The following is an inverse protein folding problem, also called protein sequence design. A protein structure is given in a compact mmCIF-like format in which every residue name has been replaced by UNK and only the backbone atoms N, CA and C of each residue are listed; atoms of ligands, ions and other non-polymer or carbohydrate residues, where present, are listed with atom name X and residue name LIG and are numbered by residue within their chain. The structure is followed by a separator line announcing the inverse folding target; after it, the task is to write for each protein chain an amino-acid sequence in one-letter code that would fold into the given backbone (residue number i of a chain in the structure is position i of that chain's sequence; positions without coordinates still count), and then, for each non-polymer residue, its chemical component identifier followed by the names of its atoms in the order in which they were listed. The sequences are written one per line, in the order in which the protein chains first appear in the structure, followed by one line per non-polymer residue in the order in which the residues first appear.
data_IF_823478122388
#
_entry.id   IF_823478122388
#
_cell.length_a   1.000
_cell.length_b   1.000
_cell.length_c   1.000
_cell.angle_alpha   90.00
_cell.angle_beta   90.00
_cell.angle_gamma   90.00
#
_symmetry.space_group_name_H-M   'P 1'
#
loop_
_entity.id
_entity.type
_entity.pdbx_description
1 polymer ?
#
# COMPACT_ATOMS: atom_id res chain seq x y z
N UNK A 1 -20.34 -17.75 -15.42
CA UNK A 1 -20.27 -16.66 -14.23
C UNK A 1 -19.18 -16.26 -14.64
N UNK A 2 -19.00 -14.66 -15.35
CA UNK A 2 -17.96 -14.31 -15.51
C UNK A 2 -16.72 -14.20 -14.22
N UNK A 3 -15.57 -13.95 -14.37
CA UNK A 3 -14.75 -13.97 -13.38
C UNK A 3 -15.07 -12.45 -12.57
N UNK A 4 -14.64 -11.93 -11.64
CA UNK A 4 -14.74 -10.98 -11.09
C UNK A 4 -13.41 -10.63 -10.76
N UNK A 5 -13.34 -8.73 -10.64
CA UNK A 5 -12.24 -8.20 -10.37
C UNK A 5 -11.60 -8.54 -9.50
N UNK A 6 -9.78 -8.22 -9.35
CA UNK A 6 -8.68 -8.33 -8.47
C UNK A 6 -8.17 -7.08 -8.58
N UNK A 7 -8.57 -6.75 -6.87
CA UNK A 7 -8.11 -5.02 -6.55
C UNK A 7 -7.64 -4.79 -5.78
N UNK A 8 -6.63 -4.11 -5.99
CA UNK A 8 -5.74 -3.59 -5.33
C UNK A 8 -5.92 -2.39 -4.33
N UNK A 9 -6.39 -2.26 -3.24
CA UNK A 9 -6.80 -0.72 -2.89
C UNK A 9 -5.92 0.18 -1.96
N UNK A 10 -4.98 1.02 -2.55
CA UNK A 10 -4.40 2.22 -1.75
C UNK A 10 -5.15 2.98 -0.91
N UNK A 11 -4.97 3.70 0.07
CA UNK A 11 -5.84 4.80 0.81
C UNK A 11 -4.44 5.20 2.16
N UNK A 12 -4.74 6.11 2.09
CA UNK A 12 -4.00 7.20 2.85
C UNK A 12 -5.15 8.40 3.48
N UNK A 13 -4.30 9.59 4.57
CA UNK A 13 -6.06 10.49 5.09
C UNK A 13 -5.95 11.56 3.98
N UNK A 14 -5.04 11.43 2.43
CA UNK A 14 -5.31 12.44 1.50
C UNK A 14 -6.04 11.83 0.12
N UNK A 15 -6.04 10.54 -0.05
CA UNK A 15 -5.94 10.03 -1.12
C UNK A 15 -6.66 8.60 -1.41
N UNK A 16 -6.96 8.04 -2.46
CA UNK A 16 -6.98 6.53 -2.84
C UNK A 16 -6.71 6.13 -4.24
N UNK A 17 -6.27 4.96 -4.21
CA UNK A 17 -5.87 4.87 -5.44
C UNK A 17 -6.11 3.27 -5.66
N UNK A 18 -6.67 2.76 -7.34
CA UNK A 18 -7.30 1.84 -7.44
C UNK A 18 -6.66 0.81 -8.64
N UNK A 19 -5.90 -0.14 -8.32
CA UNK A 19 -5.00 -0.90 -9.29
C UNK A 19 -6.39 -2.27 -9.75
N UNK A 20 -6.47 -2.55 -10.61
CA UNK A 20 -6.98 -4.07 -10.86
C UNK A 20 -6.14 -4.96 -12.01
N UNK A 21 -6.59 -6.37 -11.68
CA UNK A 21 -5.81 -7.26 -12.86
C UNK A 21 -6.22 -7.37 -13.85
N UNK A 22 -5.31 -7.22 -15.36
CA UNK A 22 -5.66 -7.12 -16.19
C UNK A 22 -5.22 -8.85 -16.61
N UNK A 23 -6.15 -9.55 -16.74
CA UNK A 23 -5.89 -10.91 -17.17
C UNK A 23 -5.19 -10.84 -18.88
N UNK A 24 -5.23 -9.97 -19.63
CA UNK A 24 -4.64 -9.65 -20.78
C UNK A 24 -3.32 -9.45 -20.91
N UNK A 25 -3.18 -8.54 -20.50
CA UNK A 25 -1.98 -8.24 -19.97
C UNK A 25 -0.88 -8.95 -19.09
N UNK A 26 -1.51 -9.47 -17.84
CA UNK A 26 -0.70 -10.21 -17.11
C UNK A 26 -0.56 -9.46 -15.80
N UNK A 27 -1.15 -8.24 -15.82
CA UNK A 27 -0.12 -7.09 -14.65
C UNK A 27 -1.05 -6.02 -14.22
N UNK A 28 -1.21 -5.58 -13.06
CA UNK A 28 -1.96 -4.87 -12.96
C UNK A 28 -2.24 -3.49 -13.45
N UNK A 29 -3.00 -2.87 -13.42
CA UNK A 29 -3.29 -1.92 -14.21
C UNK A 29 -3.98 -0.81 -13.63
N UNK A 30 -3.65 0.84 -13.01
CA UNK A 30 -4.41 1.49 -12.09
C UNK A 30 -5.57 2.23 -13.07
N UNK A 31 -6.16 2.28 -11.33
CA UNK A 31 -7.75 3.32 -12.60
C UNK A 31 -7.31 4.91 -12.79
N UNK A 32 -7.13 5.25 -14.08
CA UNK A 32 -7.40 6.52 -14.58
C UNK A 32 -8.16 7.06 -13.97
N UNK A 33 -8.44 8.72 -13.24
CA UNK A 33 -8.95 9.20 -13.17
C UNK A 33 -9.64 10.67 -13.50
N UNK A 34 -8.30 11.07 -14.55
CA UNK A 34 -8.35 12.41 -15.42
C UNK A 34 -6.71 11.67 -16.34
N UNK A 35 -6.36 12.13 -17.59
CA UNK A 35 -4.90 12.21 -17.72
C UNK A 35 -4.14 12.43 -16.50
N UNK A 36 -3.43 11.16 -16.87
CA UNK A 36 -2.47 10.75 -15.84
C UNK A 36 -2.01 11.33 -14.93
N UNK A 37 -3.69 11.14 -14.26
CA UNK A 37 -4.14 11.29 -12.78
C UNK A 37 -4.70 10.26 -12.07
N UNK A 38 -4.24 9.25 -11.18
CA UNK A 38 -4.59 8.02 -10.66
C UNK A 38 -5.22 8.02 -8.86
N UNK A 39 -4.88 9.52 -8.80
CA UNK A 39 -5.32 9.40 -7.31
C UNK A 39 -6.52 10.08 -6.92
N UNK A 40 -7.54 9.41 -6.35
CA UNK A 40 -8.88 10.18 -5.81
C UNK A 40 -8.27 10.44 -4.44
N UNK A 41 -8.44 11.92 -4.40
CA UNK A 41 -8.84 12.71 -3.12
C UNK A 41 -9.71 11.57 -2.14
N UNK A 42 -9.95 11.47 -0.84
CA UNK A 42 -10.41 11.21 0.15
C UNK A 42 -11.17 12.09 1.06
N UNK A 43 -12.12 12.46 0.09
CA UNK A 43 -13.21 13.29 0.42
C UNK A 43 -14.55 12.97 0.14
N UNK A 44 -15.37 13.22 0.93
CA UNK A 44 -17.24 12.46 0.44
C UNK A 44 -17.65 14.07 0.81
N UNK A 45 -18.82 13.93 0.02
CA UNK A 45 -19.69 15.27 0.30
C UNK A 45 -20.86 15.10 -0.36
N UNK A 46 -22.41 15.76 0.65
CA UNK A 46 -23.52 15.95 0.14
C UNK A 46 -24.11 17.28 -0.66
N UNK A 47 -24.39 17.23 -1.47
CA UNK A 47 -25.18 18.41 -2.04
C UNK A 47 -26.69 18.19 -2.17
N UNK A 48 -27.34 18.90 -1.49
CA UNK A 48 -29.23 18.13 -1.73
C UNK A 48 -29.09 16.84 -0.92
N UNK A 49 -29.75 16.06 -1.40
CA UNK A 49 -29.74 14.33 -1.59
C UNK A 49 -28.98 13.80 -2.73
N UNK A 50 -27.72 14.42 -2.57
CA UNK A 50 -26.98 13.73 -4.14
C UNK A 50 -25.33 13.42 -3.09
N UNK A 51 -25.15 12.46 -2.68
CA UNK A 51 -23.71 12.45 -2.26
C UNK A 51 -22.37 12.62 -3.64
N UNK A 52 -21.30 13.03 -3.69
CA UNK A 52 -20.30 13.15 -3.89
C UNK A 52 -19.47 12.00 -3.49
N UNK A 53 -17.86 12.16 -4.51
CA UNK A 53 -16.87 11.44 -3.76
C UNK A 53 -15.89 12.27 -4.66
N UNK A 54 -14.66 12.47 -4.07
CA UNK A 54 -13.16 12.52 -4.95
C UNK A 54 -12.99 13.70 -5.28
N UNK A 55 -12.70 14.06 -6.46
CA UNK A 55 -12.98 15.58 -7.05
C UNK A 55 -13.92 16.27 -7.44
N UNK A 56 -15.16 15.70 -7.15
CA UNK A 56 -16.27 16.29 -7.03
C UNK A 56 -16.65 16.90 -5.59
N UNK A 57 -16.44 15.87 -4.81
CA UNK A 57 -16.44 16.57 -3.34
C UNK A 57 -15.46 17.66 -3.13
N UNK A 58 -14.28 17.55 -3.26
CA UNK A 58 -13.17 18.48 -3.49
C UNK A 58 -13.75 19.94 -4.21
N UNK A 59 -14.44 19.71 -5.05
CA UNK A 59 -14.89 20.99 -5.97
C UNK A 59 -15.76 21.36 -4.82
N UNK A 60 -17.14 20.49 -4.40
CA UNK A 60 -17.82 21.19 -3.21
C UNK A 60 -17.60 22.03 -2.25
N UNK A 61 -16.27 21.46 -1.38
CA UNK A 61 -16.10 21.72 -0.98
C UNK A 61 -14.94 23.12 -0.79
N UNK A 62 -14.04 23.52 -2.14
CA UNK A 62 -13.34 24.54 -2.37
C UNK A 62 -14.49 25.85 -2.80
N UNK A 63 -16.08 25.51 -3.63
CA UNK A 63 -17.24 26.49 -3.98
C UNK A 63 -17.84 26.64 -2.06
N UNK A 64 -17.47 26.06 -1.01
CA UNK A 64 -18.16 26.28 0.26
C UNK A 64 -19.78 25.85 -0.09
N UNK A 65 -20.23 24.69 -1.03
CA UNK A 65 -21.18 24.38 -0.91
C UNK A 65 -21.68 22.99 -0.43
N UNK A 66 -22.70 22.37 0.30
CA UNK A 66 -22.85 21.48 0.88
C UNK A 66 -22.20 21.07 2.03
N UNK A 67 -21.94 19.67 2.12
CA UNK A 67 -21.69 19.00 3.28
C UNK A 67 -20.45 18.35 2.94
N UNK A 68 -19.06 18.57 3.18
CA UNK A 68 -18.38 17.86 2.78
C UNK A 68 -17.04 17.48 3.83
N UNK A 69 -16.78 15.97 4.19
CA UNK A 69 -15.78 15.80 5.06
C UNK A 69 -14.31 15.13 4.77
N UNK A 70 -13.24 15.63 4.90
CA UNK A 70 -11.85 15.12 4.82
C UNK A 70 -11.72 14.12 5.63
N UNK A 71 -9.95 13.69 5.47
CA UNK A 71 -9.46 12.92 6.66
C UNK A 71 -10.62 11.83 7.80
N UNK A 72 -11.04 10.75 6.35
CA UNK A 72 -12.00 10.09 6.76
C UNK A 72 -11.55 8.64 7.35
N UNK A 73 -9.87 8.84 7.49
CA UNK A 73 -9.15 7.43 8.31
C UNK A 73 -9.16 7.44 9.41
N UNK A 74 -8.57 8.89 9.84
CA UNK A 74 -8.82 9.23 11.29
C UNK A 74 -10.04 9.29 12.08
N UNK A 75 -11.36 10.26 11.15
CA UNK A 75 -12.13 10.19 12.16
C UNK A 75 -12.76 9.05 12.21
N UNK A 76 -12.90 7.92 11.00
CA UNK A 76 -13.39 6.85 11.34
C UNK A 76 -12.54 6.02 12.60
N UNK A 77 -11.66 6.01 12.98
CA UNK A 77 -10.72 5.26 14.10
C UNK A 77 -11.02 6.03 15.11
N UNK A 78 -11.32 7.04 15.27
CA UNK A 78 -12.06 7.81 16.59
C UNK A 78 -12.90 7.73 16.74
N UNK A 79 -13.84 6.84 15.85
CA UNK A 79 -15.33 6.63 16.04
C UNK A 79 -16.42 7.57 15.82
N UNK A 80 -15.79 9.10 15.10
CA UNK A 80 -16.45 10.79 15.20
C UNK A 80 -17.63 9.92 14.76
N UNK A 81 -18.91 11.24 15.11
CA UNK A 81 -20.38 11.46 14.65
C UNK A 81 -19.78 13.05 14.14
N UNK A 82 -20.29 13.03 12.86
CA UNK A 82 -20.11 13.84 11.92
C UNK A 82 -21.66 14.77 11.73
N UNK A 83 -22.47 16.23 12.28
CA UNK A 83 -23.10 16.76 12.25
C UNK A 83 -23.49 17.70 11.07
N UNK A 84 -24.52 17.34 10.39
CA UNK A 84 -24.77 18.55 9.34
C UNK A 84 -26.15 18.59 9.48
N UNK A 85 -26.38 19.86 9.58
CA UNK A 85 -27.66 20.39 9.87
C UNK A 85 -28.72 19.78 10.98
N UNK A 86 -29.52 19.23 11.11
CA UNK A 86 -29.90 17.91 11.88
C UNK A 86 -29.58 16.92 11.12
N UNK A 87 -29.07 16.15 10.88
CA UNK A 87 -28.29 14.87 10.34
C UNK A 87 -27.15 14.49 11.40
N UNK A 88 -26.85 13.62 12.24
CA UNK A 88 -25.63 13.33 12.25
C UNK A 88 -24.95 12.01 11.40
N UNK A 89 -23.59 12.09 10.61
CA UNK A 89 -23.58 10.70 10.26
C UNK A 89 -22.17 10.04 10.98
N UNK A 90 -22.23 8.95 10.97
CA UNK A 90 -21.04 7.73 11.27
C UNK A 90 -19.84 7.61 10.32
N UNK A 91 -18.56 8.58 11.15
CA UNK A 91 -17.64 8.73 10.19
C UNK A 91 -17.11 7.09 9.61
N UNK A 92 -17.16 6.30 9.70
CA UNK A 92 -17.20 4.46 9.34
C UNK A 92 -17.81 4.51 8.26
N UNK A 93 -19.30 5.13 8.12
CA UNK A 93 -20.47 5.04 7.64
C UNK A 93 -19.99 5.66 6.48
N UNK A 94 -19.84 6.96 6.52
CA UNK A 94 -19.31 7.86 5.38
C UNK A 94 -17.50 6.80 4.25
N UNK A 95 -16.95 6.89 5.45
CA UNK A 95 -16.03 6.20 4.77
C UNK A 95 -16.27 4.65 3.99
N UNK A 96 -17.21 4.16 4.66
CA UNK A 96 -17.82 3.25 3.15
C UNK A 96 -18.13 3.33 2.56
N UNK A 97 -19.24 4.32 2.51
CA UNK A 97 -19.71 4.70 1.34
C UNK A 97 -18.73 5.54 0.08
N UNK A 98 -17.73 5.81 0.61
CA UNK A 98 -16.89 6.79 -0.24
C UNK A 98 -16.20 5.15 -0.93
N UNK A 99 -15.86 4.17 -0.19
CA UNK A 99 -15.24 3.10 -0.64
C UNK A 99 -16.57 2.43 -1.58
N UNK A 100 -17.32 2.34 -1.13
CA UNK A 100 -18.34 1.96 -2.09
C UNK A 100 -18.60 2.70 -3.32
N UNK A 101 -18.85 4.07 -3.40
CA UNK A 101 -18.96 4.72 -4.47
C UNK A 101 -17.61 4.49 -5.74
N UNK A 102 -16.15 4.61 -4.93
CA UNK A 102 -14.70 4.54 -5.86
C UNK A 102 -14.87 3.35 -6.38
N UNK A 103 -15.31 2.42 -5.99
CA UNK A 103 -15.34 0.96 -6.67
C UNK A 103 -16.61 0.41 -7.72
N UNK A 104 -17.53 1.90 -7.92
CA UNK A 104 -18.57 1.69 -8.83
C UNK A 104 -18.55 0.55 -10.01
N UNK A 105 -17.33 0.93 -10.57
CA UNK A 105 -17.16 0.48 -11.87
C UNK A 105 -16.75 -1.16 -11.78
N UNK A 106 -16.47 -1.31 -10.58
CA UNK A 106 -16.39 -3.19 -10.27
C UNK A 106 -17.65 -3.88 -9.95
N UNK A 107 -18.24 -3.84 -10.70
CA UNK A 107 -19.68 -4.58 -10.17
C UNK A 107 -19.39 -6.11 -9.40
N UNK A 108 -18.46 -6.64 -9.52
CA UNK A 108 -17.93 -8.01 -9.17
C UNK A 108 -16.55 -7.83 -8.58
N UNK A 109 -16.23 -7.98 -7.24
CA UNK A 109 -14.90 -8.12 -6.29
C UNK A 109 -14.43 -9.22 -6.15
N UNK A 110 -13.78 -10.87 -6.77
CA UNK A 110 -13.22 -11.68 -6.49
C UNK A 110 -12.28 -11.60 -5.10
N UNK A 111 -11.61 -10.72 -5.11
CA UNK A 111 -10.92 -10.41 -4.20
C UNK A 111 -9.91 -8.86 -3.99
N UNK A 112 -9.94 -8.53 -2.55
CA UNK A 112 -9.40 -7.00 -2.58
C UNK A 112 -7.96 -7.09 -1.40
N UNK A 113 -7.10 -6.73 -1.23
CA UNK A 113 -6.20 -6.32 -0.87
C UNK A 113 -6.19 -4.49 -0.66
N UNK A 114 -6.24 -4.30 0.56
CA UNK A 114 -5.68 -2.52 1.07
C UNK A 114 -4.40 -2.30 1.16
N UNK A 115 -3.88 -1.28 1.29
CA UNK A 115 -2.83 -1.06 1.36
C UNK A 115 -2.52 0.53 1.97
N UNK A 116 -2.06 0.45 3.37
CA UNK A 116 -1.62 1.63 3.85
C UNK A 116 -0.44 2.50 4.15
N UNK A 117 -0.76 3.38 4.88
CA UNK A 117 0.13 3.61 5.20
C UNK A 117 1.11 2.80 6.33
N UNK A 118 0.30 2.88 7.58
CA UNK A 118 1.05 2.44 8.58
C UNK A 118 -0.23 1.20 8.85
N UNK A 119 -0.09 0.01 9.02
CA UNK A 119 -1.07 -1.22 9.52
C UNK A 119 -1.01 -0.98 11.09
N UNK A 120 -2.31 -1.04 11.62
CA UNK A 120 -2.91 -1.39 12.80
C UNK A 120 -3.98 -2.44 12.67
N UNK A 121 -3.95 -3.05 13.98
CA UNK A 121 -5.18 -4.09 14.32
C UNK A 121 -6.48 -3.69 13.95
N UNK A 122 -6.93 -2.00 14.36
CA UNK A 122 -7.90 -1.36 14.37
C UNK A 122 -8.35 -1.15 12.82
N UNK A 123 -7.56 -0.78 12.97
CA UNK A 123 -7.74 -0.38 10.78
C UNK A 123 -8.01 -1.53 10.12
N UNK A 124 -7.22 -2.57 10.21
CA UNK A 124 -6.86 -3.96 9.56
C UNK A 124 -8.60 -4.19 9.57
N UNK A 125 -9.38 -4.55 10.90
CA UNK A 125 -10.73 -4.74 11.55
C UNK A 125 -11.33 -3.94 10.89
N UNK A 126 -11.50 -2.53 11.45
CA UNK A 126 -12.75 -2.04 10.40
C UNK A 126 -12.37 -1.77 8.72
N UNK A 127 -11.45 -1.71 8.09
CA UNK A 127 -11.31 -1.91 6.38
C UNK A 127 -12.15 -3.14 6.41
N UNK A 128 -11.80 -4.67 6.78
CA UNK A 128 -12.12 -5.75 6.63
C UNK A 128 -14.26 -6.03 6.69
N UNK A 129 -14.31 -4.89 8.01
CA UNK A 129 -15.64 -5.01 8.58
C UNK A 129 -16.30 -4.39 6.64
N UNK A 130 -15.85 -3.29 6.72
CA UNK A 130 -16.52 -2.64 5.65
C UNK A 130 -16.69 -3.08 4.31
N UNK A 131 -15.20 -4.14 4.15
CA UNK A 131 -15.53 -4.57 2.56
C UNK A 131 -16.56 -6.16 2.62
N UNK A 132 -16.25 -6.66 3.69
CA UNK A 132 -18.11 -7.73 3.78
C UNK A 132 -19.30 -7.15 3.76
N UNK A 133 -19.35 -6.10 4.24
CA UNK A 133 -20.67 -5.17 4.01
C UNK A 133 -21.03 -4.83 2.82
N UNK A 134 -19.76 -5.27 1.76
CA UNK A 134 -19.80 -4.58 0.08
C UNK A 134 -20.00 -6.35 -0.58
N UNK A 135 -20.21 -7.13 0.62
CA UNK A 135 -20.43 -8.44 -0.45
C UNK A 135 -19.22 -9.19 -0.53
N UNK A 136 -17.84 -8.97 -0.43
CA UNK A 136 -16.64 -9.52 -0.63
C UNK A 136 -16.43 -10.63 0.39
N UNK A 137 -16.04 -11.55 -0.21
CA UNK A 137 -16.03 -12.71 0.69
C UNK A 137 -14.37 -12.88 1.92
N UNK A 138 -15.32 -13.21 2.88
CA UNK A 138 -13.76 -12.64 3.95
C UNK A 138 -12.20 -13.50 3.87
N UNK A 139 -12.77 -14.02 3.34
CA UNK A 139 -11.40 -15.16 2.84
C UNK A 139 -10.41 -14.50 1.91
N UNK A 140 -11.19 -13.60 1.08
CA UNK A 140 -10.64 -12.52 0.11
C UNK A 140 -9.95 -11.44 -0.08
N UNK A 141 -10.12 -10.86 1.51
CA UNK A 141 -10.06 -9.58 1.50
C UNK A 141 -8.67 -9.60 2.66
N UNK A 142 -7.88 -8.73 2.39
CA UNK A 142 -6.43 -8.64 3.02
C UNK A 142 -6.13 -7.15 3.19
N UNK A 143 -5.76 -6.98 4.34
CA UNK A 143 -4.36 -5.75 4.49
C UNK A 143 -3.23 -5.47 4.69
N UNK A 144 -2.52 -5.10 4.16
CA UNK A 144 -1.02 -4.92 4.18
C UNK A 144 -0.84 -3.11 4.33
N UNK A 145 0.86 -3.29 5.09
CA UNK A 145 1.21 -1.96 4.46
C UNK A 145 1.77 -1.64 3.51
N UNK A 146 2.02 -0.51 3.32
CA UNK A 146 2.96 0.02 1.96
C UNK A 146 4.06 -0.33 2.05
N UNK A 147 5.12 -0.85 3.02
CA UNK A 147 6.57 -2.10 3.00
C UNK A 147 6.53 -2.84 1.86
N UNK A 148 5.13 -3.75 2.62
CA UNK A 148 4.30 -5.12 1.90
C UNK A 148 4.30 -5.06 0.73
N UNK A 149 3.51 -3.63 0.40
CA UNK A 149 3.01 -3.80 -0.96
C UNK A 149 4.07 -3.42 -1.89
N UNK A 150 5.07 -2.36 -1.71
CA UNK A 150 6.50 -2.24 -2.06
C UNK A 150 7.21 -3.65 -2.61
N UNK A 151 7.67 -4.55 -1.76
CA UNK A 151 7.66 -5.61 -1.89
C UNK A 151 7.02 -6.95 -2.53
N UNK A 152 5.54 -6.70 -2.46
CA UNK A 152 5.13 -7.65 -3.75
C UNK A 152 5.07 -6.89 -4.79
N UNK A 153 5.25 -5.82 -5.21
CA UNK A 153 5.25 -4.82 -6.49
C UNK A 153 6.56 -5.54 -6.73
N UNK A 154 7.54 -5.22 -6.32
CA UNK A 154 9.08 -5.99 -6.98
C UNK A 154 8.99 -7.00 -7.12
N UNK A 155 8.47 -8.35 -6.38
CA UNK A 155 8.18 -9.69 -7.05
C UNK A 155 8.10 -9.69 -8.56
N UNK A 156 7.22 -9.12 -8.44
CA UNK A 156 6.67 -9.52 -10.10
C UNK A 156 7.61 -8.60 -11.04
N UNK A 157 8.61 -7.96 -10.77
CA UNK A 157 9.65 -7.08 -11.87
C UNK A 157 10.80 -8.30 -12.03
N UNK A 158 11.17 -8.17 -13.45
CA UNK A 158 12.57 -8.44 -13.32
C UNK A 158 13.21 -8.95 -12.11
N UNK A 159 14.13 -10.04 -12.27
CA UNK A 159 15.04 -10.21 -11.31
C UNK A 159 16.42 -9.32 -10.76
N UNK A 160 16.81 -8.78 -11.76
CA UNK A 160 17.77 -8.07 -11.66
C UNK A 160 16.88 -6.72 -10.92
N UNK A 161 16.15 -6.02 -10.69
CA UNK A 161 16.16 -5.35 -10.32
C UNK A 161 15.58 -5.25 -8.73
N UNK A 162 15.74 -6.53 -8.31
CA UNK A 162 16.08 -6.65 -6.81
C UNK A 162 16.79 -8.30 -6.52
N UNK A 163 17.72 -8.29 -7.49
CA UNK A 163 19.11 -9.01 -7.24
C UNK A 163 19.97 -8.77 -5.75
N UNK A 164 20.22 -7.45 -5.83
CA UNK A 164 20.20 -6.69 -4.41
C UNK A 164 19.74 -6.04 -4.28
N UNK A 165 20.25 -4.77 -2.90
CA UNK A 165 19.48 -4.28 -2.73
C UNK A 165 18.25 -3.51 -3.47
N UNK A 166 16.91 -2.96 -3.18
CA UNK A 166 16.27 -2.26 -3.82
C UNK A 166 15.88 -1.07 -3.18
N UNK A 167 15.84 0.27 -3.13
CA UNK A 167 15.81 1.33 -2.40
C UNK A 167 14.53 2.16 -3.00
N UNK A 168 13.65 2.58 -1.93
CA UNK A 168 12.60 3.27 -2.28
C UNK A 168 12.88 4.42 -1.49
N UNK A 169 12.33 5.28 -2.02
CA UNK A 169 12.53 6.96 -1.45
C UNK A 169 11.29 7.03 -1.82
N UNK A 170 10.63 7.87 0.01
CA UNK A 170 9.71 8.43 -0.32
C UNK A 170 9.61 9.63 -0.24
N UNK A 171 9.14 11.28 -0.65
CA UNK A 171 9.09 11.93 -0.41
C UNK A 171 7.46 12.43 0.02
N UNK A 172 7.49 13.11 1.33
CA UNK A 172 6.19 13.93 1.43
C UNK A 172 5.93 15.16 2.27
N UNK A 173 6.01 16.38 0.90
CA UNK A 173 6.04 17.50 0.95
C UNK A 173 7.84 17.94 1.37
N UNK A 174 7.95 18.29 2.90
CA UNK A 174 9.62 18.07 3.29
C UNK A 174 10.69 17.04 4.10
N UNK A 175 9.17 15.95 4.00
CA UNK A 175 10.34 14.83 4.52
C UNK A 175 10.15 13.75 3.59
N UNK A 176 11.49 13.16 3.29
CA UNK A 176 11.94 12.22 2.97
C UNK A 176 12.57 10.78 3.15
N UNK A 177 11.96 9.93 3.38
CA UNK A 177 12.06 8.56 3.88
C UNK A 177 12.91 7.43 2.99
N UNK A 178 13.59 6.98 3.64
CA UNK A 178 14.28 6.13 2.44
C UNK A 178 14.27 4.47 3.14
N UNK A 179 13.96 3.72 2.28
CA UNK A 179 13.71 2.38 2.74
C UNK A 179 14.26 1.35 1.86
N UNK A 180 14.77 0.05 2.38
CA UNK A 180 15.42 -0.69 2.07
C UNK A 180 14.96 -1.97 1.76
N UNK A 181 14.20 -2.73 0.63
CA UNK A 181 14.57 -3.74 0.40
C UNK A 181 15.48 -5.09 0.49
N UNK A 182 15.61 -5.73 1.63
CA UNK A 182 16.75 -7.11 2.09
C UNK A 182 16.29 -8.30 1.79
N UNK A 183 16.95 -8.89 1.26
CA UNK A 183 16.96 -10.72 1.16
C UNK A 183 17.74 -10.71 2.98
N UNK A 184 17.12 -11.90 3.60
CA UNK A 184 17.59 -12.60 4.43
C UNK A 184 18.82 -13.40 3.88
N UNK A 185 19.85 -14.13 5.05
CA UNK A 185 20.50 -14.85 4.26
C UNK A 185 20.19 -16.32 4.75
N UNK A 186 19.96 -16.86 3.77
CA UNK A 186 19.74 -18.60 4.16
C UNK A 186 20.34 -18.65 5.09
N UNK A 187 19.04 -19.53 6.80
CA UNK A 187 19.38 -19.93 8.01
C UNK A 187 18.28 -19.85 8.73
N UNK A 188 16.88 -18.95 8.21
CA UNK A 188 15.93 -19.27 9.00
C UNK A 188 15.08 -20.21 8.39
N UNK A 189 14.94 -21.44 9.03
CA UNK A 189 13.69 -22.39 8.83
C UNK A 189 14.28 -22.57 7.42
N UNK A 190 15.29 -23.81 7.31
CA UNK A 190 16.12 -24.85 7.10
C UNK A 190 15.60 -24.84 5.65
N UNK A 191 14.74 -24.12 4.89
CA UNK A 191 14.11 -24.69 3.46
C UNK A 191 15.18 -24.09 2.45
N UNK A 192 13.85 -23.71 0.83
CA UNK A 192 13.96 -23.23 -0.22
C UNK A 192 13.72 -22.04 -0.48
N UNK A 193 13.20 -21.34 1.13
CA UNK A 193 11.95 -20.08 1.16
C UNK A 193 13.08 -18.76 1.19
N UNK A 194 12.76 -17.91 0.50
CA UNK A 194 13.43 -16.78 0.40
C UNK A 194 12.72 -15.46 1.34
N UNK A 195 13.20 -15.27 2.45
CA UNK A 195 12.67 -14.21 3.50
C UNK A 195 13.47 -12.99 2.80
N UNK A 196 12.53 -11.72 3.10
CA UNK A 196 12.71 -10.55 2.54
C UNK A 196 12.09 -9.72 4.01
N UNK A 197 13.20 -8.47 3.82
CA UNK A 197 12.52 -7.44 4.32
C UNK A 197 12.56 -6.41 4.05
N UNK A 198 12.06 -5.02 4.54
CA UNK A 198 11.72 -3.44 4.18
C UNK A 198 12.03 -2.37 5.26
N UNK A 199 13.16 -2.49 5.43
CA UNK A 199 13.34 -1.18 6.44
C UNK A 199 13.62 0.10 6.58
N UNK A 200 13.32 0.73 7.01
CA UNK A 200 13.56 2.48 7.06
C UNK A 200 14.85 2.07 7.52
N UNK A 201 15.95 2.81 6.30
CA UNK A 201 17.03 2.96 6.51
C UNK A 201 17.68 4.22 7.11
N UNK A 202 17.14 5.46 6.94
CA UNK A 202 17.14 6.86 6.83
C UNK A 202 16.01 7.59 6.48
N UNK A 203 16.03 8.55 7.22
CA UNK A 203 15.13 9.80 7.04
C UNK A 203 15.66 11.10 6.92
N UNK A 204 14.95 12.26 6.36
CA UNK A 204 16.04 13.42 6.38
C UNK A 204 14.43 14.51 6.29
N UNK A 205 14.71 15.70 7.27
CA UNK A 205 13.43 16.70 7.06
C UNK A 205 14.01 17.59 6.59
N UNK A 206 13.75 18.19 4.82
CA UNK A 206 14.42 19.01 4.16
C UNK A 206 13.22 19.93 3.61
N UNK A 207 13.92 21.14 4.92
CA UNK A 207 13.12 22.58 5.02
C UNK A 207 12.63 23.12 3.86
N UNK A 208 13.92 23.50 2.94
CA UNK A 208 13.87 23.48 1.87
C UNK A 208 13.16 23.26 0.86
N UNK A 209 12.39 22.33 0.68
CA UNK A 209 11.53 21.84 0.18
C UNK A 209 10.26 22.14 0.28
N UNK A 210 9.89 22.99 1.18
CA UNK A 210 8.37 23.23 1.66
C UNK A 210 8.34 25.02 0.93
N UNK A 211 9.79 25.33 0.76
CA UNK A 211 9.80 26.68 -0.25
C UNK A 211 9.52 26.21 -1.73
N UNK A 212 9.96 25.00 -2.15
CA UNK A 212 9.86 24.56 -4.20
C UNK A 212 8.49 24.56 -4.03
N UNK A 213 6.94 24.23 -2.97
CA UNK A 213 5.86 24.14 -3.40
C UNK A 213 4.94 25.17 -2.76
N UNK A 214 4.17 25.19 -3.93
CA UNK A 214 3.30 24.99 -5.08
C UNK A 214 3.99 25.15 -5.98
N UNK A 215 4.96 26.96 -5.91
CA UNK A 215 6.11 27.09 -6.67
C UNK A 215 7.59 27.15 -7.07
N UNK A 216 8.11 26.85 -7.96
CA UNK A 216 9.33 26.05 -7.49
C UNK A 216 10.14 27.40 -7.77
N UNK A 217 10.63 27.61 -6.68
CA UNK A 217 12.38 28.20 -6.55
C UNK A 217 13.33 27.65 -7.07
N UNK A 218 13.95 28.46 -7.82
CA UNK A 218 15.10 27.57 -8.89
C UNK A 218 16.14 27.06 -7.46
N UNK A 219 16.91 28.10 -7.18
CA UNK A 219 17.87 28.60 -5.82
C UNK A 219 17.72 27.62 -4.88
N UNK A 220 16.23 27.54 -4.45
CA UNK A 220 15.70 26.58 -3.43
C UNK A 220 15.75 25.06 -3.73
N UNK A 221 15.28 25.24 -4.94
CA UNK A 221 15.96 23.15 -5.96
C UNK A 221 16.76 22.91 -5.95
N UNK A 222 17.82 23.94 -5.88
CA UNK A 222 19.29 23.49 -6.05
C UNK A 222 19.84 23.35 -4.54
N UNK A 223 19.34 23.80 -3.90
CA UNK A 223 19.97 23.29 -2.73
C UNK A 223 19.52 21.80 -2.16
N UNK A 224 18.21 22.08 -2.11
CA UNK A 224 17.26 20.64 -2.23
C UNK A 224 17.95 19.77 -2.70
N UNK A 225 17.90 19.72 -3.95
CA UNK A 225 18.58 19.06 -4.94
C UNK A 225 20.66 18.18 -4.29
N UNK A 226 21.15 19.24 -3.74
CA UNK A 226 22.56 19.18 -3.21
C UNK A 226 22.26 18.52 -2.01
N UNK A 227 21.04 18.30 -0.88
CA UNK A 227 21.00 18.19 -0.04
C UNK A 227 20.31 16.42 -0.17
N UNK A 228 19.64 16.30 -0.93
CA UNK A 228 19.19 15.25 -1.47
C UNK A 228 20.35 14.56 -1.71
N UNK A 229 20.67 14.80 -2.92
CA UNK A 229 22.57 14.23 -3.37
C UNK A 229 23.39 13.26 -2.39
N UNK A 230 23.62 14.18 -1.00
CA UNK A 230 24.46 13.89 0.13
C UNK A 230 23.32 12.51 0.56
N UNK A 231 22.47 12.93 0.60
CA UNK A 231 21.20 12.00 1.67
C UNK A 231 21.19 10.69 0.93
N UNK A 232 21.63 10.57 -0.52
CA UNK A 232 21.40 9.67 -1.37
C UNK A 232 22.69 8.86 -0.92
N UNK A 233 24.24 9.47 -1.12
CA UNK A 233 25.33 9.24 -0.32
C UNK A 233 25.01 8.35 0.56
N UNK A 234 24.78 8.88 1.36
CA UNK A 234 24.67 8.45 2.91
C UNK A 234 23.52 6.83 3.19
N UNK A 235 22.50 6.82 2.02
CA UNK A 235 21.91 5.39 2.86
C UNK A 235 22.46 5.13 1.86
N UNK A 236 23.03 4.99 0.27
CA UNK A 236 24.18 3.66 -0.42
C UNK A 236 25.47 3.35 0.18
N UNK A 237 26.01 4.12 1.14
CA UNK A 237 27.13 3.89 1.56
C UNK A 237 27.17 2.23 2.01
N UNK A 238 28.58 2.08 1.43
CA UNK A 238 28.77 0.26 1.80
C UNK A 238 27.47 -0.93 1.13
N UNK A 239 26.63 -0.45 0.62
CA UNK A 239 25.52 -1.02 -0.40
C UNK A 239 25.79 -1.84 -1.54
N UNK A 240 25.07 -2.51 -2.17
CA UNK A 240 25.29 -3.06 -3.31
C UNK A 240 23.17 -2.50 -4.08
N UNK A 241 22.90 -1.64 -4.48
CA UNK A 241 21.48 -1.36 -4.71
C UNK A 241 21.16 -1.65 -6.37
N UNK A 242 20.39 -2.81 -6.67
CA UNK A 242 20.38 -2.98 -7.50
C UNK A 242 19.25 -2.00 -8.76
N UNK A 243 18.45 -1.21 -7.75
CA UNK A 243 17.03 -0.28 -8.69
C UNK A 243 17.01 0.57 -7.40
N UNK A 244 16.43 1.86 -7.75
CA UNK A 244 15.74 2.78 -7.23
C UNK A 244 14.16 3.02 -7.54
N UNK A 245 13.53 3.44 -6.04
CA UNK A 245 12.15 3.82 -6.86
C UNK A 245 11.91 5.28 -5.97
N UNK A 246 11.29 6.08 -6.29
CA UNK A 246 11.00 7.29 -6.12
C UNK A 246 9.06 7.48 -6.20
N UNK A 247 8.78 7.88 -5.10
CA UNK A 247 7.17 8.13 -4.33
C UNK A 247 7.09 8.87 -3.42
N UNK A 248 5.72 9.59 -3.93
CA UNK A 248 5.26 10.91 -3.01
C UNK A 248 5.12 12.21 -3.63
N UNK A 249 4.12 12.80 -3.35
CA UNK A 249 3.73 14.08 -3.60
C UNK A 249 5.38 15.11 -4.01
N UNK A 250 6.45 14.89 -3.17
CA UNK A 250 7.55 15.85 -2.99
C UNK A 250 8.44 16.14 -4.23
N UNK A 251 8.17 14.39 -5.04
CA UNK A 251 8.89 14.76 -6.32
C UNK A 251 8.26 15.06 -7.46
N UNK A 252 7.36 15.63 -7.45
CA UNK A 252 6.64 16.02 -8.74
C UNK A 252 6.92 16.80 -9.51
N UNK A 253 7.77 17.81 -9.14
CA UNK A 253 8.77 19.10 -9.58
C UNK A 253 9.65 19.15 -10.49
N UNK A 254 10.33 17.96 -10.72
CA UNK A 254 11.80 17.83 -11.40
C UNK A 254 12.77 18.14 -10.55
N UNK A 255 12.83 18.78 -9.26
CA UNK A 255 13.41 19.90 -8.74
C UNK A 255 15.24 19.01 -8.45
N UNK A 256 15.07 17.89 -8.82
CA UNK A 256 16.74 16.92 -8.15
C UNK A 256 17.27 16.31 -9.20
N UNK A 257 17.74 17.14 -10.57
CA UNK A 257 18.06 16.54 -11.74
C UNK A 257 19.49 16.13 -11.44
N UNK A 258 20.61 16.78 -10.35
CA UNK A 258 21.99 16.01 -10.01
C UNK A 258 21.62 14.86 -9.11
N UNK A 259 20.58 14.99 -8.11
CA UNK A 259 20.43 13.49 -7.29
C UNK A 259 19.63 12.29 -8.63
N UNK A 260 19.23 12.74 -9.38
CA UNK A 260 18.88 11.93 -10.26
C UNK A 260 19.57 10.99 -11.11
N UNK A 261 21.08 11.87 -11.50
CA UNK A 261 21.87 11.49 -12.34
C UNK A 261 22.76 10.24 -10.86
N UNK A 262 23.10 10.78 -9.61
CA UNK A 262 23.58 9.64 -8.54
C UNK A 262 22.71 8.81 -8.44
N UNK A 263 21.27 8.57 -8.50
CA UNK A 263 20.64 7.27 -8.36
C UNK A 263 20.51 6.64 -9.73
N UNK A 264 20.69 7.24 -11.18
CA UNK A 264 20.89 6.13 -11.87
C UNK A 264 22.47 5.68 -12.35
N UNK A 265 22.93 6.05 -11.24
CA UNK A 265 24.69 5.73 -11.77
C UNK A 265 24.66 4.38 -11.43
N UNK A 266 24.48 3.16 -12.64
CA UNK A 266 24.79 2.17 -12.34
C UNK A 266 23.55 1.14 -11.72
N UNK A 267 22.54 2.23 -11.79
CA UNK A 267 21.40 1.33 -11.85
C UNK A 267 20.16 1.92 -12.12
N UNK A 268 18.78 1.27 -12.00
CA UNK A 268 17.85 1.87 -12.72
C UNK A 268 17.06 2.70 -11.34
N UNK A 269 16.78 3.63 -11.50
CA UNK A 269 15.50 4.52 -11.33
C UNK A 269 13.79 4.71 -11.81
N UNK A 270 13.21 4.45 -11.03
CA UNK A 270 12.07 4.51 -11.52
C UNK A 270 11.38 5.51 -10.49
N UNK A 271 10.33 6.48 -11.31
CA UNK A 271 9.44 7.54 -10.99
C UNK A 271 8.08 6.74 -10.44
N UNK A 272 7.08 6.58 -9.85
CA UNK A 272 5.69 6.47 -9.81
C UNK A 272 4.94 6.29 -8.69
N UNK A 273 3.85 6.98 -8.85
CA UNK A 273 2.61 6.99 -7.40
C UNK A 273 1.87 5.77 -7.57
N UNK A 274 1.89 5.13 -8.38
CA UNK A 274 0.93 3.67 -8.51
C UNK A 274 1.37 2.54 -7.68
N UNK A 275 2.90 2.39 -7.32
CA UNK A 275 3.40 1.28 -6.98
C UNK A 275 2.83 0.65 -5.54
N UNK A 276 1.94 1.23 -4.98
CA UNK A 276 1.51 0.47 -3.77
C UNK A 276 -0.23 0.29 -4.18
N UNK A 277 -0.72 0.62 -4.92
CA UNK A 277 -2.25 -0.08 -5.55
C UNK A 277 -2.09 -1.53 -6.01
N UNK A 278 -0.59 -1.04 -6.96
CA UNK A 278 -0.16 -2.20 -7.78
C UNK A 278 0.27 -3.58 -6.86
N UNK A 279 1.19 -3.41 -6.28
CA UNK A 279 2.03 -3.87 -5.20
C UNK A 279 0.71 -4.70 -4.60
N UNK A 280 -0.48 -4.22 -3.90
CA UNK A 280 -1.78 -4.93 -3.03
C UNK A 280 -2.38 -5.88 -4.53
N UNK A 281 -2.46 -5.29 -5.48
CA UNK A 281 -3.38 -6.30 -6.54
C UNK A 281 -2.46 -7.11 -6.34
N UNK A 282 -1.19 -7.31 -7.01
CA UNK A 282 -0.17 -8.51 -7.26
C UNK A 282 -0.88 -9.41 -5.81
N UNK A 283 -0.50 -8.77 -4.74
CA UNK A 283 -0.99 -9.30 -3.14
C UNK A 283 -2.12 -10.57 -3.74
N UNK A 284 -3.36 -9.93 -4.21
CA UNK A 284 -4.40 -10.52 -4.40
C UNK A 284 -4.28 -11.65 -5.38
N UNK A 285 -3.47 -11.73 -5.62
CA UNK A 285 -3.57 -12.20 -7.49
C UNK A 285 -2.85 -13.60 -6.85
N UNK A 286 -2.16 -12.97 -6.23
CA UNK A 286 -1.00 -14.29 -5.42
C UNK A 286 -1.83 -15.03 -4.80
N UNK A 287 -2.07 -14.68 -3.54
CA UNK A 287 -3.05 -15.51 -2.70
C UNK A 287 -3.99 -15.89 -3.44
N UNK A 288 -5.08 -15.46 -4.11
CA UNK A 288 -6.68 -16.27 -4.63
C UNK A 288 -5.65 -17.09 -6.05
N UNK A 289 -5.11 -16.70 -6.66
CA UNK A 289 -4.38 -18.09 -7.55
C UNK A 289 -3.23 -18.43 -7.66
N UNK A 290 -2.18 -18.22 -7.09
CA UNK A 290 -0.88 -18.80 -6.96
C UNK A 290 -0.77 -19.82 -5.77
N UNK A 291 -1.09 -19.63 -4.83
CA UNK A 291 -0.95 -20.32 -3.73
C UNK A 291 0.29 -20.35 -3.21
N UNK A 292 1.32 -19.59 -3.87
CA UNK A 292 3.17 -19.41 -3.61
C UNK A 292 2.86 -18.03 -2.56
N UNK A 293 3.84 -18.83 -1.63
CA UNK A 293 4.50 -17.62 -0.57
C UNK A 293 5.80 -17.27 -0.64
N UNK A 294 6.54 -17.39 -1.55
CA UNK A 294 7.98 -17.60 -2.10
C UNK A 294 8.33 -16.19 -2.60
N UNK A 295 8.85 -15.19 -3.03
CA UNK A 295 9.22 -14.72 -1.49
C UNK A 295 8.46 -14.72 -0.33
N UNK A 296 9.04 -14.39 0.98
CA UNK A 296 8.10 -14.31 2.16
C UNK A 296 8.53 -12.77 2.67
N UNK A 297 7.38 -11.68 2.71
CA UNK A 297 8.18 -10.55 3.45
C UNK A 297 7.50 -11.10 4.96
N UNK A 298 8.71 -10.08 5.85
CA UNK A 298 8.62 -10.41 6.99
C UNK A 298 9.19 -8.94 7.32
N UNK A 299 8.12 -8.49 8.75
CA UNK A 299 7.92 -7.59 9.08
C UNK A 299 8.10 -7.30 10.66
N UNK A 300 8.01 -6.64 11.73
CA UNK A 300 7.07 -6.51 13.14
C UNK A 300 6.00 -7.13 13.50
N UNK A 301 5.20 -6.84 12.76
CA UNK A 301 3.74 -8.10 12.80
C UNK A 301 3.30 -8.87 12.37
N UNK A 302 4.53 -9.96 11.57
CA UNK A 302 4.38 -10.99 10.55
C UNK A 302 4.94 -11.91 11.89
N UNK A 303 4.76 -13.27 11.73
CA UNK A 303 5.18 -14.38 12.62
C UNK A 303 6.73 -14.75 11.28
N UNK A 304 7.78 -14.78 12.32
CA UNK A 304 9.39 -15.76 11.56
C UNK A 304 9.08 -17.31 11.70
N UNK A 305 8.12 -17.77 12.30
CA UNK A 305 8.28 -19.15 12.90
C UNK A 305 6.93 -19.63 12.57
N UNK A 306 6.93 -20.78 11.60
CA UNK A 306 5.32 -21.51 11.73
C UNK A 306 4.99 -22.47 13.47
N UNK A 307 3.86 -22.62 13.41
CA UNK A 307 3.16 -23.36 14.08
C UNK A 307 2.65 -24.43 13.52
N UNK A 308 3.48 -25.89 13.87
CA UNK A 308 2.87 -27.02 13.35
C UNK A 308 2.52 -28.04 14.55
N UNK A 309 1.48 -28.96 13.72
CA UNK A 309 0.79 -30.00 14.45
C UNK A 309 1.22 -31.56 14.12
N UNK A 310 1.75 -32.18 14.65
CA UNK A 310 1.76 -33.43 13.65
C UNK A 310 0.40 -33.86 13.68
N UNK A 311 -0.10 -34.82 12.79
CA UNK A 311 -1.58 -35.12 12.41
C UNK A 311 -2.00 -36.11 11.55
N UNK A 312 -2.44 -37.02 11.76
CA UNK A 312 -3.12 -37.70 10.53
C UNK A 312 -4.55 -36.95 10.14
N UNK A 313 -4.10 -36.88 8.01
CA UNK A 313 -5.19 -36.15 7.41
C UNK A 313 -5.24 -37.49 6.40
N UNK A 314 -5.70 -37.52 5.77
CA UNK A 314 -6.69 -38.35 4.70
C UNK A 314 -5.95 -39.43 5.10
N UNK A 315 -5.56 -40.05 6.21
CA UNK A 315 -4.69 -41.12 6.68
C UNK A 315 -3.01 -41.03 6.48
N UNK A 316 -2.52 -40.08 6.24
CA UNK A 316 -1.29 -39.77 6.02
C UNK A 316 -0.86 -38.80 7.40
N UNK A 317 0.14 -39.58 8.09
CA UNK A 317 1.21 -38.67 8.97
C UNK A 317 1.77 -37.29 8.35
N UNK A 318 1.46 -36.30 8.56
CA UNK A 318 1.67 -34.79 8.46
C UNK A 318 1.96 -34.00 9.24
N UNK A 319 3.06 -33.08 9.19
CA UNK A 319 2.80 -31.69 9.91
C UNK A 319 2.55 -31.00 9.73
N UNK A 320 1.23 -31.00 10.09
CA UNK A 320 0.17 -29.64 9.75
C UNK A 320 0.12 -28.55 9.61
N UNK A 321 0.95 -27.51 9.03
CA UNK A 321 0.62 -25.82 9.67
C UNK A 321 -0.26 -24.64 10.54
N UNK A 322 -0.28 -24.46 11.40
CA UNK A 322 -1.42 -24.06 11.82
C UNK A 322 -1.72 -22.66 11.78
N UNK A 323 -0.38 -22.38 12.01
CA UNK A 323 0.03 -20.88 11.50
C UNK A 323 0.92 -20.91 10.33
N UNK A 324 0.85 -20.26 9.64
CA UNK A 324 2.38 -19.98 8.54
C UNK A 324 2.73 -18.99 8.32
N UNK A 325 4.69 -19.06 7.84
CA UNK A 325 5.42 -18.10 7.79
C UNK A 325 4.51 -16.77 7.34
N UNK A 326 4.89 -15.85 7.74
CA UNK A 326 4.70 -14.34 7.27
C UNK A 326 2.72 -14.11 7.56
N UNK A 327 2.50 -14.84 8.14
CA UNK A 327 1.13 -14.42 8.80
C UNK A 327 0.92 -13.38 9.60
N UNK A 328 -0.01 -12.37 9.55
CA UNK A 328 -0.02 -11.49 10.43
C UNK A 328 0.00 -12.30 12.36
N UNK A 329 0.30 -11.65 12.99
CA UNK A 329 0.05 -12.51 14.55
C UNK A 329 -1.18 -12.02 14.82
N UNK A 330 -2.05 -11.30 14.20
CA UNK A 330 -3.27 -10.75 14.58
C UNK A 330 -4.68 -11.73 14.02
N UNK A 331 -3.89 -12.19 12.57
CA UNK A 331 -4.68 -13.04 11.55
C UNK A 331 -4.84 -14.14 12.41
N UNK A 332 -4.30 -14.67 13.50
CA UNK A 332 -4.38 -15.93 13.39
C UNK A 332 -5.23 -15.90 14.12
N UNK A 333 -6.12 -17.20 14.17
CA UNK A 333 -7.13 -16.97 15.54
C UNK A 333 -6.82 -17.80 16.58
N UNK A 334 -6.97 -17.18 17.81
CA UNK A 334 -6.26 -17.94 18.97
C UNK A 334 -6.78 -19.31 19.36
N UNK A 335 -7.72 -19.19 18.49
CA UNK A 335 -8.65 -20.82 19.29
C UNK A 335 -8.58 -22.00 17.68
N UNK A 336 -8.08 -23.04 18.00
CA UNK A 336 -7.95 -24.19 16.74
C UNK A 336 -8.64 -25.23 17.73
N UNK A 337 -9.88 -25.38 16.62
CA UNK A 337 -10.39 -26.28 16.71
C UNK A 337 -9.83 -27.59 15.90
N UNK A 338 -9.94 -28.91 16.62
CA UNK A 338 -9.54 -29.78 15.76
C UNK A 338 -10.28 -31.42 16.39
N UNK A 339 -10.91 -31.38 15.19
CA UNK A 339 -11.78 -33.18 15.66
C UNK A 339 -10.73 -34.16 15.86
N UNK A 340 -10.71 -34.72 16.77
CA UNK A 340 -9.62 -36.09 16.34
C UNK A 340 -10.63 -37.14 16.19
N UNK A 341 -10.15 -38.20 14.81
CA UNK A 341 -10.99 -39.68 15.22
C UNK A 341 -10.57 -40.38 15.83
#
# INVERSE_FOLDING_TARGET
MGQGSIIGYEINEKTCQISFYNDKEMEPQTLEVDSDNFQIPLIIGKLRDTWAYGKEAKRLATLKEGFTVARLLSRSLANEKIEFGDETYDAVWLLSQFIQMSLQSFPKIDGIVFSVPVLTEELAQMLRRIAVRMNIDKRHIFIQDYKESFCNYLFYQPKELWQYDAALFCCDRNEIKAYMLRRLKPGLGGGKTTFVTVDEVANAHMKELALVYPVLNEDKAKEADAMFCKFIQSVFDKRIVSSVFLTGEGFENNWYPKSLRVLCNGRRAFIGNNLYSKGACYTAYRKLYMHIENPVYLSETKLTDQITVNMRVDGQEMWYPLVSWGAHWYESNNQWEVILE
#
